data_IF_249051931928
#
_entry.id   IF_249051931928
#
_cell.length_a   1.000
_cell.length_b   1.000
_cell.length_c   1.000
_cell.angle_alpha   90.00
_cell.angle_beta   90.00
_cell.angle_gamma   90.00
#
_symmetry.space_group_name_H-M   'P 1'
#
loop_
_entity.id
_entity.type
_entity.pdbx_description
1 polymer ?
#
# COMPACT_ATOMS: atom_id res chain seq x y z
N UNK A 1 22.59 -13.72 62.10
CA UNK A 1 23.00 -14.38 60.92
C UNK A 1 21.71 -14.37 60.00
N UNK A 2 20.25 -14.65 60.30
CA UNK A 2 19.48 -14.98 59.85
C UNK A 2 18.27 -13.64 58.76
N UNK A 3 18.45 -12.73 59.30
CA UNK A 3 17.66 -11.36 58.67
C UNK A 3 18.15 -10.75 57.26
N UNK A 4 19.52 -11.49 56.71
CA UNK A 4 20.28 -10.91 55.73
C UNK A 4 19.88 -11.72 54.41
N UNK A 5 19.50 -13.00 54.69
CA UNK A 5 19.09 -14.30 53.78
C UNK A 5 17.62 -14.01 53.09
N UNK A 6 16.75 -12.81 54.27
CA UNK A 6 14.99 -12.66 53.46
C UNK A 6 15.37 -11.39 52.75
N UNK A 7 16.11 -10.57 52.74
CA UNK A 7 16.58 -9.21 51.85
C UNK A 7 16.99 -9.51 50.64
N UNK A 8 17.64 -10.70 50.61
CA UNK A 8 18.08 -10.95 49.18
C UNK A 8 17.35 -11.54 48.27
N UNK A 9 16.45 -12.51 49.24
CA UNK A 9 15.29 -12.94 47.96
C UNK A 9 14.14 -12.81 48.18
N UNK A 10 13.62 -11.31 48.95
CA UNK A 10 12.85 -10.15 48.39
C UNK A 10 13.54 -9.73 47.55
N UNK A 11 14.37 -9.13 47.15
CA UNK A 11 15.59 -8.45 46.21
C UNK A 11 15.48 -9.18 44.62
N UNK A 12 15.77 -10.41 45.27
CA UNK A 12 16.03 -11.12 43.60
C UNK A 12 14.20 -11.36 42.94
N UNK A 13 13.30 -11.75 43.72
CA UNK A 13 11.90 -11.11 43.25
C UNK A 13 11.21 -10.21 42.88
N UNK A 14 12.00 -9.08 43.49
CA UNK A 14 11.48 -7.74 42.75
C UNK A 14 12.55 -7.93 41.14
N UNK A 15 13.18 -7.95 41.30
CA UNK A 15 14.70 -7.99 39.60
C UNK A 15 13.75 -9.01 38.91
N UNK A 16 13.12 -9.79 39.45
CA UNK A 16 12.70 -11.13 38.49
C UNK A 16 10.90 -10.29 37.69
N UNK A 17 10.55 -9.94 38.41
CA UNK A 17 9.31 -9.10 38.32
C UNK A 17 9.24 -8.18 37.14
N UNK A 18 10.60 -7.11 37.56
CA UNK A 18 10.90 -5.97 37.09
C UNK A 18 11.35 -6.69 35.13
N UNK A 19 11.97 -7.54 35.37
CA UNK A 19 12.45 -8.12 34.14
C UNK A 19 11.30 -8.84 33.22
N UNK A 20 10.82 -9.36 33.62
CA UNK A 20 9.27 -9.65 32.77
C UNK A 20 8.26 -8.90 32.21
N UNK A 21 7.99 -7.71 33.61
CA UNK A 21 7.48 -6.05 33.27
C UNK A 21 8.22 -5.42 31.56
N UNK A 22 9.50 -5.78 32.23
CA UNK A 22 10.12 -4.89 30.66
C UNK A 22 10.25 -6.23 29.50
N UNK A 23 10.20 -7.38 29.66
CA UNK A 23 10.16 -8.12 28.53
C UNK A 23 8.63 -7.86 27.74
N UNK A 24 7.20 -7.96 28.62
CA UNK A 24 6.02 -7.81 28.58
C UNK A 24 6.00 -6.72 27.29
N UNK A 25 6.49 -5.45 27.85
CA UNK A 25 6.53 -4.05 27.79
C UNK A 25 7.28 -4.03 26.02
N UNK A 26 8.32 -4.86 26.13
CA UNK A 26 9.05 -4.75 24.79
C UNK A 26 8.84 -5.65 24.18
N UNK A 27 8.10 -6.43 24.34
CA UNK A 27 7.22 -7.33 22.99
C UNK A 27 5.82 -6.69 22.64
N UNK A 28 5.21 -6.29 23.37
CA UNK A 28 3.99 -5.37 23.06
C UNK A 28 4.34 -4.07 22.22
N UNK A 29 5.36 -3.70 22.67
CA UNK A 29 6.17 -2.51 21.88
C UNK A 29 6.85 -3.07 20.34
N UNK A 30 7.21 -4.70 20.18
CA UNK A 30 7.63 -4.70 18.85
C UNK A 30 6.65 -5.49 18.14
N UNK A 31 5.48 -6.30 18.78
CA UNK A 31 4.55 -6.67 17.77
C UNK A 31 3.73 -4.98 17.12
N UNK A 32 3.45 -3.87 18.07
CA UNK A 32 3.19 -2.84 17.84
C UNK A 32 3.73 -2.07 15.93
N UNK A 33 4.97 -2.56 16.77
CA UNK A 33 5.81 -2.04 15.58
C UNK A 33 6.33 -3.01 14.07
N UNK A 34 5.70 -4.23 14.67
CA UNK A 34 5.66 -5.41 13.47
C UNK A 34 4.44 -4.93 12.79
N UNK A 35 3.49 -4.68 13.49
CA UNK A 35 2.23 -4.35 12.76
C UNK A 35 2.03 -3.03 11.96
N UNK A 36 2.53 -2.36 12.94
CA UNK A 36 2.99 -0.88 11.90
C UNK A 36 3.72 -0.84 10.53
N UNK A 37 4.67 -2.16 10.71
CA UNK A 37 5.45 -2.50 9.59
C UNK A 37 4.62 -3.56 8.27
N UNK A 38 3.93 -4.01 8.99
CA UNK A 38 2.65 -4.74 8.19
C UNK A 38 1.34 -4.31 7.30
N UNK A 39 0.61 -3.29 8.15
CA UNK A 39 -0.12 -2.88 7.24
C UNK A 39 0.71 -1.94 6.08
N UNK A 40 1.74 -1.30 6.31
CA UNK A 40 2.71 -1.01 4.82
C UNK A 40 3.27 -1.73 3.80
N UNK A 41 3.41 -3.08 4.01
CA UNK A 41 3.77 -3.87 3.51
C UNK A 41 2.51 -4.34 2.30
N UNK A 42 1.73 -4.72 2.99
CA UNK A 42 0.16 -5.24 2.56
C UNK A 42 -0.15 -3.70 1.40
N UNK A 43 -0.58 -2.73 2.16
CA UNK A 43 -0.87 -0.77 1.19
C UNK A 43 0.26 -1.19 0.40
N UNK A 44 1.42 -2.04 0.35
CA UNK A 44 2.64 -1.66 -1.43
C UNK A 44 2.35 -2.72 -1.91
N UNK A 45 2.05 -3.74 -1.64
CA UNK A 45 1.63 -5.07 -2.31
C UNK A 45 0.10 -4.61 -2.77
N UNK A 46 -0.64 -3.92 -2.36
CA UNK A 46 -1.99 -3.37 -3.02
C UNK A 46 -1.91 -2.24 -4.35
N UNK A 47 -0.94 -1.29 -3.63
CA UNK A 47 -0.49 -0.63 -4.19
C UNK A 47 -0.17 -0.88 -5.92
N UNK A 48 0.73 -1.71 -5.92
CA UNK A 48 1.12 -2.81 -6.72
C UNK A 48 0.68 -3.29 -8.10
N UNK A 49 -0.97 -3.65 -7.70
CA UNK A 49 -1.73 -4.82 -8.10
C UNK A 49 -2.91 -4.40 -8.46
N UNK A 50 -3.19 -3.21 -8.75
CA UNK A 50 -4.57 -2.02 -8.73
C UNK A 50 -4.90 -2.39 -10.18
N UNK A 51 -3.91 -2.09 -11.48
CA UNK A 51 -3.84 -2.33 -12.79
C UNK A 51 -3.33 -3.94 -13.75
N UNK A 52 -4.12 -4.58 -13.74
CA UNK A 52 -3.40 -5.59 -15.25
C UNK A 52 -2.47 -4.81 -16.14
N UNK A 53 -1.19 -5.71 -15.71
CA UNK A 53 -0.01 -5.35 -16.54
C UNK A 53 0.30 -3.53 -16.53
N UNK A 54 -0.08 -3.44 -15.80
CA UNK A 54 0.26 -1.48 -15.52
C UNK A 54 1.00 -1.39 -13.49
N UNK A 55 2.32 -0.69 -13.68
CA UNK A 55 2.73 -0.51 -12.56
C UNK A 55 2.41 1.66 -12.48
N UNK A 56 1.82 1.67 -11.18
CA UNK A 56 1.29 3.07 -10.78
C UNK A 56 2.18 3.55 -9.89
N UNK A 57 2.89 4.78 -9.77
CA UNK A 57 2.93 5.79 -8.91
C UNK A 57 2.11 6.41 -8.29
N UNK A 58 2.35 7.22 -7.08
CA UNK A 58 1.53 8.31 -6.94
C UNK A 58 2.68 9.88 -7.42
N UNK A 59 2.06 10.30 -8.05
CA UNK A 59 2.66 11.71 -8.57
C UNK A 59 2.72 13.05 -7.59
N UNK A 60 3.27 13.87 -8.31
CA UNK A 60 3.90 15.12 -7.49
C UNK A 60 2.92 16.23 -8.01
N UNK A 61 2.17 16.80 -7.33
CA UNK A 61 1.14 17.67 -8.26
C UNK A 61 1.86 18.77 -7.71
N UNK A 62 2.80 19.23 -6.91
CA UNK A 62 3.67 20.13 -6.60
C UNK A 62 5.02 20.29 -8.04
N UNK A 63 4.66 19.74 -8.96
CA UNK A 63 5.98 19.39 -10.17
C UNK A 63 5.04 19.31 -11.21
N UNK A 64 3.46 19.77 -11.03
CA UNK A 64 3.04 19.69 -12.27
C UNK A 64 2.32 18.11 -12.36
N UNK A 65 3.28 17.41 -12.04
CA UNK A 65 2.32 15.83 -12.39
C UNK A 65 0.93 15.53 -11.91
N UNK A 66 0.60 14.86 -12.61
CA UNK A 66 -0.90 13.62 -12.30
C UNK A 66 -1.09 13.02 -11.28
N UNK A 67 -1.68 12.98 -10.14
CA UNK A 67 -1.75 12.03 -8.85
C UNK A 67 -1.75 10.95 -8.87
N UNK A 68 -1.33 10.28 -10.08
CA UNK A 68 -1.21 8.80 -10.47
C UNK A 68 -0.53 8.78 -11.58
N UNK A 69 0.64 8.01 -11.61
CA UNK A 69 1.44 7.85 -12.72
C UNK A 69 1.66 6.57 -13.50
N UNK A 70 1.66 6.32 -14.65
CA UNK A 70 2.36 4.65 -15.14
C UNK A 70 3.79 4.70 -14.85
N UNK A 71 4.40 3.74 -14.39
CA UNK A 71 5.99 4.05 -14.62
C UNK A 71 6.52 2.79 -15.17
N UNK A 72 5.78 1.68 -15.34
CA UNK A 72 6.11 0.19 -15.52
C UNK A 72 4.50 -0.28 -16.45
N UNK A 73 5.09 -1.16 -17.63
CA UNK A 73 3.31 -1.69 -18.13
C UNK A 73 4.28 -3.18 -19.02
N UNK A 74 3.52 -3.98 -18.74
CA UNK A 74 3.64 -5.38 -19.66
C UNK A 74 3.64 -5.10 -21.14
N UNK A 75 5.14 -5.55 -21.61
CA UNK A 75 5.18 -4.68 -23.00
C UNK A 75 4.31 -5.79 -23.90
N UNK A 76 3.28 -6.14 -23.64
CA UNK A 76 2.40 -7.39 -24.90
C UNK A 76 1.10 -7.54 -23.75
N UNK A 77 0.94 -6.70 -22.99
CA UNK A 77 -0.55 -6.56 -21.94
C UNK A 77 -1.55 -5.66 -22.55
N UNK A 78 -2.55 -5.95 -21.70
CA UNK A 78 -4.09 -5.14 -22.60
C UNK A 78 -3.61 -3.79 -22.63
N UNK A 79 -3.15 -3.18 -21.50
CA UNK A 79 -2.66 -1.77 -21.18
C UNK A 79 -1.87 -1.34 -22.59
N UNK A 80 -1.03 -2.16 -23.39
CA UNK A 80 0.31 -1.96 -24.40
C UNK A 80 -0.63 -1.75 -25.68
N UNK A 81 -1.78 -2.37 -25.89
CA UNK A 81 -2.46 -2.86 -26.68
C UNK A 81 -3.25 -1.82 -27.05
N UNK A 82 -4.25 -1.01 -25.88
CA UNK A 82 -4.83 0.05 -25.77
C UNK A 82 -4.17 1.65 -26.12
N UNK A 83 -2.98 1.39 -26.14
CA UNK A 83 -2.05 2.85 -26.68
C UNK A 83 -1.93 3.70 -24.58
N UNK A 84 -1.96 2.42 -23.90
CA UNK A 84 -1.44 3.24 -22.49
C UNK A 84 0.19 3.27 -22.71
N UNK A 85 0.84 4.68 -22.36
CA UNK A 85 2.31 4.53 -21.98
C UNK A 85 2.77 5.22 -21.39
N UNK A 86 3.72 4.61 -20.65
CA UNK A 86 4.78 4.95 -19.32
C UNK A 86 5.13 6.42 -19.30
N UNK A 87 4.75 7.07 -18.03
CA UNK A 87 4.58 8.62 -18.42
C UNK A 87 3.14 9.10 -18.35
N UNK A 88 2.30 8.24 -18.51
CA UNK A 88 1.02 8.79 -18.81
C UNK A 88 0.19 8.99 -17.20
N UNK A 89 -0.25 10.22 -17.02
CA UNK A 89 -1.28 10.24 -15.84
C UNK A 89 -2.13 9.75 -15.50
N UNK A 90 -2.87 8.66 -14.66
CA UNK A 90 -4.21 8.67 -14.44
C UNK A 90 -4.77 9.20 -13.59
N UNK A 91 -5.89 9.87 -14.33
CA UNK A 91 -7.10 10.88 -13.54
C UNK A 91 -7.89 11.07 -13.05
N UNK A 92 -8.69 9.67 -13.73
CA UNK A 92 -9.78 9.15 -13.47
C UNK A 92 -9.86 7.57 -13.80
N UNK A 93 -10.86 7.29 -12.55
CA UNK A 93 -11.47 5.77 -12.93
C UNK A 93 -13.21 5.69 -13.60
N UNK A 94 -13.72 5.05 -14.32
CA UNK A 94 -15.26 5.49 -14.52
C UNK A 94 -15.68 6.74 -14.47
N UNK A 95 -14.98 7.59 -14.77
CA UNK A 95 -15.40 9.20 -14.81
C UNK A 95 -15.04 9.75 -13.80
N UNK A 96 -14.78 8.71 -12.40
CA UNK A 96 -14.15 9.29 -11.01
C UNK A 96 -13.02 9.90 -11.23
N UNK A 97 -12.94 10.97 -10.68
CA UNK A 97 -11.45 11.51 -10.66
C UNK A 97 -11.28 11.36 -9.33
N UNK A 98 -9.66 10.99 -9.80
CA UNK A 98 -8.78 10.26 -8.59
C UNK A 98 -7.23 11.44 -8.47
N UNK A 99 -6.75 11.35 -7.29
CA UNK A 99 -5.67 12.28 -7.22
C UNK A 99 -4.89 11.40 -6.34
N UNK A 100 -4.84 10.08 -5.88
CA UNK A 100 -4.01 9.49 -5.47
C UNK A 100 -4.28 7.78 -5.66
N UNK A 101 -2.71 6.75 -5.58
CA UNK A 101 -2.77 5.80 -5.50
C UNK A 101 -3.73 4.82 -4.35
N UNK A 102 -3.93 5.41 -3.77
CA UNK A 102 -4.85 5.01 -2.88
C UNK A 102 -6.05 5.29 -2.74
N UNK A 103 -6.64 6.15 -3.14
CA UNK A 103 -8.13 6.31 -3.81
C UNK A 103 -7.91 5.64 -5.70
N UNK A 104 -7.14 5.52 -6.01
CA UNK A 104 -7.53 4.32 -7.17
C UNK A 104 -7.34 2.58 -6.42
N UNK A 105 -6.67 2.37 -5.88
CA UNK A 105 -6.92 1.07 -4.98
C UNK A 105 -8.35 0.68 -4.03
N UNK A 106 -8.72 1.58 -3.53
CA UNK A 106 -9.73 1.51 -2.57
C UNK A 106 -10.97 1.73 -3.60
N UNK A 107 -10.72 2.69 -5.14
CA UNK A 107 -12.23 1.87 -5.95
C UNK A 107 -11.96 0.99 -6.69
N UNK A 108 -10.41 0.39 -6.55
CA UNK A 108 -10.81 -0.98 -7.25
C UNK A 108 -11.33 -1.96 -6.73
N UNK A 109 -11.16 -1.75 -5.32
CA UNK A 109 -11.48 -3.30 -4.61
C UNK A 109 -12.96 -2.87 -4.05
N UNK A 110 -13.98 -1.89 -4.28
CA UNK A 110 -15.10 -2.14 -4.19
C UNK A 110 -15.95 -2.27 -6.05
N UNK A 111 -15.22 -2.14 -7.19
CA UNK A 111 -15.73 -1.92 -7.97
C UNK A 111 -15.92 -3.38 -9.18
N UNK A 112 -16.72 -4.00 -8.77
CA UNK A 112 -17.04 -5.39 -9.25
C UNK A 112 -17.37 -5.59 -11.02
N UNK A 113 -17.12 -4.91 -11.75
CA UNK A 113 -17.15 -4.76 -13.19
C UNK A 113 -15.97 -5.54 -13.62
N UNK A 114 -16.33 -5.91 -15.24
CA UNK A 114 -15.19 -6.76 -15.64
C UNK A 114 -14.48 -5.88 -16.44
N UNK A 115 -14.86 -4.57 -16.71
CA UNK A 115 -13.74 -3.59 -17.27
C UNK A 115 -13.93 -2.36 -16.47
N UNK A 116 -13.20 -1.38 -16.49
CA UNK A 116 -12.98 -0.15 -16.06
C UNK A 116 -12.42 0.69 -17.62
N UNK A 117 -12.93 2.16 -17.00
CA UNK A 117 -12.89 3.07 -17.69
C UNK A 117 -11.66 3.85 -17.23
N UNK A 118 -10.36 3.88 -18.08
CA UNK A 118 -9.16 5.04 -17.70
C UNK A 118 -9.46 6.24 -17.99
N UNK A 119 -9.70 7.06 -17.43
CA UNK A 119 -8.78 8.38 -17.93
C UNK A 119 -7.37 8.90 -17.68
N UNK A 120 -6.45 8.91 -18.78
CA UNK A 120 -5.33 9.34 -19.13
C UNK A 120 -5.24 10.57 -19.18
N UNK A 121 -4.27 11.31 -18.98
CA UNK A 121 -3.42 12.52 -19.04
C UNK A 121 -2.38 12.39 -19.87
N UNK A 122 -1.83 12.55 -20.99
CA UNK A 122 -0.60 12.25 -21.55
C UNK A 122 -0.46 13.57 -22.57
N UNK A 123 0.66 14.45 -21.72
CA UNK A 123 0.64 16.09 -21.75
C UNK A 123 -0.30 16.94 -21.48
N UNK A 124 -1.04 17.40 -22.41
CA UNK A 124 -2.24 18.04 -22.53
C UNK A 124 -3.57 17.06 -23.47
N UNK A 125 -2.67 16.04 -23.55
CA UNK A 125 -4.24 15.40 -24.17
C UNK A 125 -5.16 14.50 -23.35
N UNK A 126 -6.35 14.56 -23.21
CA UNK A 126 -7.05 13.91 -22.07
C UNK A 126 -7.81 12.41 -23.01
N UNK A 127 -7.54 11.36 -22.64
CA UNK A 127 -8.29 9.70 -23.13
C UNK A 127 -9.42 9.47 -22.38
N UNK A 128 -9.73 8.43 -22.85
CA UNK A 128 -10.15 7.43 -22.00
C UNK A 128 -9.98 6.32 -22.83
N UNK A 129 -9.43 4.99 -21.99
CA UNK A 129 -9.49 3.93 -22.53
C UNK A 129 -9.98 2.94 -21.73
N UNK A 130 -10.89 1.62 -22.15
CA UNK A 130 -10.87 0.53 -21.33
C UNK A 130 -10.15 -0.48 -21.10
N UNK A 131 -10.27 -0.96 -19.91
CA UNK A 131 -9.47 -2.09 -19.58
C UNK A 131 -10.08 -3.11 -19.11
N UNK A 132 -10.17 -4.19 -19.43
CA UNK A 132 -10.20 -5.37 -18.93
C UNK A 132 -10.11 -6.25 -17.61
N UNK A 133 -10.68 -6.33 -16.64
CA UNK A 133 -9.92 -6.44 -15.45
C UNK A 133 -9.87 -8.07 -15.86
N UNK A 134 -8.46 -8.63 -15.61
CA UNK A 134 -8.35 -10.30 -15.55
C UNK A 134 -9.04 -10.65 -14.57
N UNK A 135 -9.98 -11.38 -15.07
CA UNK A 135 -10.72 -12.13 -14.07
C UNK A 135 -9.91 -12.70 -13.05
N UNK A 136 -10.31 -12.48 -11.83
CA UNK A 136 -9.43 -12.85 -10.59
C UNK A 136 -9.48 -14.16 -10.93
N UNK A 137 -7.86 -14.54 -11.06
CA UNK A 137 -7.23 -15.65 -11.22
C UNK A 137 -8.04 -16.87 -9.56
N UNK A 138 -8.72 -17.82 -10.01
CA UNK A 138 -9.17 -18.48 -9.21
C UNK A 138 -8.27 -19.39 -8.69
#
# INVERSE_FOLDING_TARGET
>A
MARQRLSNAASGALLAALALCAMAMSSAFFLHARHAAEERMEAMAAKARALPGVTLMDGDPAEGRPGVIVTSMETDGQAARLGISVGDGVVSLDGMPIRSLDQASAYLLHHSQPRIALGLKHADRMRVVMLDRPEGGR
#
